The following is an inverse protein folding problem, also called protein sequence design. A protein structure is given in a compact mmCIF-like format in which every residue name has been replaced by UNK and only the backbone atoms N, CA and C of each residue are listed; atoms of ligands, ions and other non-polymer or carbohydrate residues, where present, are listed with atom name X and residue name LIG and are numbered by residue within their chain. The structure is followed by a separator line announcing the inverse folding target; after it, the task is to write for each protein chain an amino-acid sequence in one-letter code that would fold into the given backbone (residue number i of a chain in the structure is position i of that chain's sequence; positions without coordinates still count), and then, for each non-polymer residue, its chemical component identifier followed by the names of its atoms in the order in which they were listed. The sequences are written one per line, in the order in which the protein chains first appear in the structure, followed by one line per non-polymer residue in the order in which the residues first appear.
data_IF_819468543386
#
_entry.id   IF_819468543386
#
_cell.length_a   1.000
_cell.length_b   1.000
_cell.length_c   1.000
_cell.angle_alpha   90.00
_cell.angle_beta   90.00
_cell.angle_gamma   90.00
#
_symmetry.space_group_name_H-M   'P 1'
#
loop_
_entity.id
_entity.type
_entity.pdbx_description
1 polymer ?
#
# COMPACT_ATOMS: atom_id res chain seq x y z
N UNK A 1 21.59 25.46 26.11
CA UNK A 1 20.23 25.67 26.03
C UNK A 1 19.78 26.34 24.86
N UNK A 2 19.38 26.50 23.66
CA UNK A 2 18.24 25.29 23.39
C UNK A 2 18.10 24.87 22.10
N UNK A 3 18.02 23.66 21.52
CA UNK A 3 18.23 23.29 20.59
C UNK A 3 16.96 23.47 19.95
N UNK A 4 16.89 23.62 18.71
CA UNK A 4 15.85 24.19 17.34
C UNK A 4 15.72 22.49 16.54
N UNK A 5 15.46 22.16 16.75
CA UNK A 5 15.02 20.74 15.37
C UNK A 5 14.03 21.29 14.20
N UNK A 6 14.93 20.84 12.96
CA UNK A 6 14.23 21.57 11.64
C UNK A 6 13.85 20.24 11.30
N UNK A 7 12.15 20.44 11.05
CA UNK A 7 10.96 19.52 10.95
C UNK A 7 11.29 19.09 9.63
N UNK A 8 10.96 18.01 9.17
CA UNK A 8 11.13 16.97 7.70
C UNK A 8 10.10 17.13 6.75
N UNK A 9 9.34 18.14 6.76
CA UNK A 9 8.67 18.62 5.51
C UNK A 9 8.59 19.73 5.07
N UNK A 10 8.87 20.06 3.68
CA UNK A 10 8.49 20.82 2.74
C UNK A 10 8.07 20.15 1.29
N UNK A 11 7.46 20.94 0.51
CA UNK A 11 6.58 20.28 -0.86
C UNK A 11 5.01 19.69 -0.28
N UNK A 12 3.93 20.38 -0.10
CA UNK A 12 2.90 20.27 -0.48
C UNK A 12 1.93 21.48 -0.02
N UNK A 13 2.33 22.55 -0.76
CA UNK A 13 1.62 23.34 -1.10
C UNK A 13 1.31 24.07 -2.08
N UNK A 14 0.00 23.79 -2.96
CA UNK A 14 0.05 24.13 -4.07
C UNK A 14 -1.89 23.70 -3.90
N UNK A 15 -2.18 23.08 -3.77
CA UNK A 15 -3.95 23.44 -3.85
C UNK A 15 -4.80 22.87 -2.25
N UNK A 16 -4.80 23.80 -1.70
CA UNK A 16 -5.55 23.77 -0.50
C UNK A 16 -7.21 23.28 -0.28
N UNK A 17 -7.25 22.01 1.23
CA UNK A 17 -8.41 21.92 0.88
C UNK A 17 -9.96 23.15 0.79
N UNK A 18 -9.30 24.44 1.03
CA UNK A 18 -10.38 25.48 0.28
C UNK A 18 -10.94 25.59 -0.94
N UNK A 19 -10.23 25.58 -1.66
CA UNK A 19 -10.80 25.20 -3.20
C UNK A 19 -11.83 24.18 -3.35
N UNK A 20 -12.31 23.44 -2.92
CA UNK A 20 -13.03 21.98 -2.13
C UNK A 20 -14.04 22.43 -2.00
N UNK A 21 -13.80 22.97 -0.67
CA UNK A 21 -14.77 23.69 -0.02
C UNK A 21 -15.40 24.86 -0.39
N UNK A 22 -14.62 25.79 -1.46
CA UNK A 22 -15.13 27.17 -1.69
C UNK A 22 -16.05 26.23 -3.35
N UNK A 23 -15.49 25.50 -3.87
CA UNK A 23 -16.80 24.47 -5.09
C UNK A 23 -17.92 23.79 -4.64
N UNK A 24 -17.73 23.57 -3.07
CA UNK A 24 -19.04 23.19 -2.32
C UNK A 24 -19.71 24.11 -2.03
N UNK A 25 -19.20 24.89 -1.29
CA UNK A 25 -20.20 26.24 -0.80
C UNK A 25 -20.87 27.06 -2.72
N UNK A 26 -19.85 27.09 -3.55
CA UNK A 26 -20.72 27.80 -4.93
C UNK A 26 -21.72 27.07 -5.40
N UNK A 27 -21.70 25.85 -4.93
CA UNK A 27 -22.81 24.88 -5.79
C UNK A 27 -24.40 25.26 -4.48
N UNK A 28 -23.91 25.60 -3.10
CA UNK A 28 -24.96 25.65 -2.32
C UNK A 28 -25.75 27.60 -2.30
N UNK A 29 -24.74 28.20 -3.04
CA UNK A 29 -25.40 29.75 -2.96
C UNK A 29 -25.72 30.41 -3.93
N UNK A 30 -26.00 29.61 -5.65
CA UNK A 30 -26.87 29.64 -6.55
C UNK A 30 -28.52 29.89 -6.62
N UNK A 31 -29.03 29.49 -5.80
CA UNK A 31 -30.51 28.52 -5.19
C UNK A 31 -31.07 29.65 -4.51
N UNK A 32 -31.09 31.11 -4.29
CA UNK A 32 -31.93 31.85 -3.75
C UNK A 32 -32.50 33.09 -4.51
N UNK A 33 -33.38 32.90 -5.18
CA UNK A 33 -34.18 34.27 -6.02
C UNK A 33 -35.46 34.49 -5.11
N UNK A 34 -35.88 35.63 -4.51
CA UNK A 34 -37.15 35.58 -3.90
C UNK A 34 -37.97 36.11 -5.00
N UNK A 35 -39.18 35.48 -5.20
CA UNK A 35 -40.37 35.53 -5.60
C UNK A 35 -41.66 35.50 -4.65
N UNK A 36 -42.34 36.67 -4.81
CA UNK A 36 -43.66 36.20 -3.75
C UNK A 36 -44.35 35.53 -4.11
N UNK A 37 -44.60 34.67 -2.86
CA UNK A 37 -45.75 33.22 -2.74
C UNK A 37 -46.83 33.93 -2.15
N UNK A 38 -48.25 33.20 -2.74
CA UNK A 38 -49.65 32.74 -2.32
C UNK A 38 -49.43 31.95 -1.60
N UNK A 39 -50.56 31.87 -0.37
CA UNK A 39 -50.95 30.62 0.64
C UNK A 39 -50.94 29.33 -0.32
N UNK A 40 -51.49 29.20 -0.81
CA UNK A 40 -51.77 27.98 -1.58
C UNK A 40 -50.34 27.36 -2.44
N UNK A 41 -49.46 27.78 -2.82
CA UNK A 41 -48.69 27.43 -3.58
C UNK A 41 -47.65 26.83 -2.32
N UNK A 42 -47.45 27.82 -1.20
CA UNK A 42 -46.18 27.52 -0.37
C UNK A 42 -46.96 25.92 -0.07
N UNK A 43 -47.90 25.12 -0.15
CA UNK A 43 -48.29 23.88 0.44
C UNK A 43 -47.58 22.69 -0.55
N UNK A 44 -47.67 23.36 -1.59
CA UNK A 44 -47.66 22.57 -2.89
C UNK A 44 -45.43 22.69 -3.15
N UNK A 45 -45.23 23.84 -3.18
CA UNK A 45 -43.78 23.65 -2.94
C UNK A 45 -43.06 23.21 -1.62
N UNK A 46 -43.87 23.19 -0.60
CA UNK A 46 -42.71 22.61 0.47
C UNK A 46 -43.08 20.70 0.37
N UNK A 47 -44.45 20.65 -0.27
CA UNK A 47 -44.15 18.89 -0.30
C UNK A 47 -43.65 18.47 -1.68
N UNK A 48 -43.15 19.59 -3.15
CA UNK A 48 -42.10 19.19 -3.67
C UNK A 48 -40.96 19.48 -3.27
N UNK A 49 -40.53 20.66 -2.48
CA UNK A 49 -38.80 20.65 -1.82
C UNK A 49 -39.06 19.00 -1.07
N UNK A 50 -39.95 18.73 0.00
CA UNK A 50 -39.99 17.40 0.79
C UNK A 50 -39.03 16.45 -0.17
N UNK A 51 -40.34 16.47 -1.28
CA UNK A 51 -39.88 14.72 -2.27
C UNK A 51 -38.47 15.36 -2.86
N UNK A 52 -37.87 16.51 -3.41
CA UNK A 52 -36.21 16.95 -3.64
C UNK A 52 -35.63 16.46 -2.65
N UNK A 53 -35.44 16.87 -1.74
CA UNK A 53 -34.52 16.29 -0.06
C UNK A 53 -34.79 14.92 0.19
N UNK A 54 -35.50 14.11 -0.32
CA UNK A 54 -35.71 12.82 0.29
C UNK A 54 -34.50 12.14 -1.04
N UNK A 55 -35.22 12.58 -2.24
CA UNK A 55 -34.25 12.37 -3.30
C UNK A 55 -32.91 12.61 -3.20
N UNK A 56 -32.42 13.51 -2.78
CA UNK A 56 -31.21 13.87 -2.51
C UNK A 56 -30.61 13.03 -1.78
N UNK A 57 -31.26 13.20 -0.69
CA UNK A 57 -30.88 12.08 0.71
C UNK A 57 -30.92 10.92 0.06
N UNK A 58 -31.27 9.92 -0.51
CA UNK A 58 -31.24 8.82 -0.89
C UNK A 58 -29.80 8.64 -1.83
N UNK A 59 -29.97 9.31 -2.66
CA UNK A 59 -28.50 9.91 -3.99
C UNK A 59 -27.81 9.56 -3.02
N UNK A 60 -27.06 10.68 -2.05
CA UNK A 60 -26.52 10.81 -1.01
C UNK A 60 -25.66 9.84 0.00
N UNK A 61 -27.33 8.83 0.45
CA UNK A 61 -26.91 7.52 0.87
C UNK A 61 -26.34 6.42 0.01
N UNK A 62 -26.35 6.54 -1.20
CA UNK A 62 -26.03 5.74 -2.47
C UNK A 62 -24.46 5.78 -2.44
N UNK A 63 -23.98 7.25 -2.55
CA UNK A 63 -22.49 7.68 -2.75
C UNK A 63 -22.30 6.97 -1.68
N UNK A 64 -22.51 7.43 -0.58
CA UNK A 64 -21.85 7.09 0.76
C UNK A 64 -21.70 5.53 1.22
N UNK A 65 -22.75 4.61 0.81
CA UNK A 65 -22.84 3.27 0.96
C UNK A 65 -21.62 2.78 0.03
N UNK A 66 -21.51 3.21 -1.33
CA UNK A 66 -20.58 2.56 -2.03
C UNK A 66 -18.70 3.48 -1.60
N UNK A 67 -19.04 4.47 -1.17
CA UNK A 67 -17.47 4.67 -0.73
C UNK A 67 -17.05 4.03 0.94
N UNK A 68 -17.81 3.39 1.77
CA UNK A 68 -17.66 2.80 2.75
C UNK A 68 -17.34 1.57 1.83
N UNK A 69 -18.44 0.64 1.39
CA UNK A 69 -18.08 -0.75 1.06
C UNK A 69 -16.46 -0.73 -0.19
N UNK A 70 -16.35 0.44 -0.67
CA UNK A 70 -15.14 0.42 -1.18
C UNK A 70 -13.63 0.57 -0.61
N UNK A 71 -13.75 1.40 0.29
CA UNK A 71 -13.25 1.38 1.88
C UNK A 71 -12.65 0.19 2.29
N UNK A 72 -13.68 -0.52 2.75
CA UNK A 72 -13.53 -1.94 3.25
C UNK A 72 -13.35 -3.04 2.28
N UNK A 73 -13.54 -3.33 0.60
CA UNK A 73 -12.95 -3.84 -0.29
C UNK A 73 -11.40 -3.49 -0.42
N UNK A 74 -10.71 -2.01 0.13
CA UNK A 74 -9.57 -1.74 -0.46
C UNK A 74 -8.78 -2.22 0.75
N UNK A 75 -9.37 -2.86 2.02
CA UNK A 75 -8.42 -2.91 3.22
C UNK A 75 -8.60 -4.64 3.18
N UNK A 76 -9.41 -4.95 2.34
CA UNK A 76 -9.07 -6.72 2.23
C UNK A 76 -9.90 -7.56 0.82
N UNK A 77 -9.23 -7.25 -0.39
CA UNK A 77 -9.81 -7.01 -1.50
C UNK A 77 -10.30 -9.07 -1.95
N UNK A 78 -9.71 -9.58 -1.32
CA UNK A 78 -9.98 -10.61 -1.57
C UNK A 78 -11.33 -11.52 -0.88
N UNK A 79 -11.31 -11.02 0.65
CA UNK A 79 -12.63 -10.94 1.56
C UNK A 79 -14.26 -9.71 0.89
N UNK A 80 -13.37 -9.20 0.53
CA UNK A 80 -14.39 -7.59 -0.06
C UNK A 80 -15.01 -8.30 -1.42
N UNK A 81 -14.06 -8.68 -2.26
CA UNK A 81 -14.91 -9.46 -3.37
C UNK A 81 -15.48 -11.01 -3.05
N UNK A 82 -14.76 -11.68 -1.98
CA UNK A 82 -15.77 -12.91 -1.78
C UNK A 82 -17.44 -12.29 -1.43
N UNK A 83 -17.38 -11.47 -0.68
CA UNK A 83 -18.50 -11.05 -0.23
C UNK A 83 -19.87 -10.79 -0.98
N UNK A 84 -19.25 -9.62 -1.84
CA UNK A 84 -20.08 -9.25 -3.15
C UNK A 84 -20.32 -10.19 -4.13
N UNK A 85 -19.68 -10.55 -4.34
CA UNK A 85 -19.77 -12.08 -5.34
C UNK A 85 -20.73 -13.21 -4.86
N UNK A 86 -21.23 -13.37 -3.00
CA UNK A 86 -21.66 -14.16 -2.65
C UNK A 86 -23.03 -13.70 -2.67
N UNK A 87 -23.18 -12.03 -2.47
CA UNK A 87 -23.97 -11.28 -1.94
C UNK A 87 -24.72 -11.19 -4.01
N UNK A 88 -24.08 -11.06 -4.54
CA UNK A 88 -24.39 -10.96 -5.71
C UNK A 88 -25.28 -12.40 -6.41
N UNK A 89 -24.83 -13.39 -5.92
CA UNK A 89 -24.84 -14.61 -6.08
C UNK A 89 -26.02 -14.99 -5.42
N UNK A 90 -26.43 -14.54 -4.43
CA UNK A 90 -27.67 -15.50 -3.49
C UNK A 90 -29.03 -14.29 -3.67
N UNK A 91 -28.53 -12.77 -3.89
CA UNK A 91 -29.56 -11.91 -3.52
C UNK A 91 -29.95 -11.24 -5.01
N UNK A 92 -29.37 -11.80 -6.39
CA UNK A 92 -29.44 -11.64 -7.33
C UNK A 92 -30.84 -12.17 -8.41
N UNK A 93 -32.03 -11.19 -8.92
CA UNK A 93 -32.53 -12.03 -9.83
C UNK A 93 -32.51 -12.79 -10.90
N UNK A 94 -33.07 -13.90 -11.24
CA UNK A 94 -32.80 -14.57 -12.24
C UNK A 94 -32.32 -14.74 -13.57
N UNK A 95 -31.51 -13.54 -13.63
CA UNK A 95 -31.07 -13.05 -15.00
C UNK A 95 -29.44 -13.35 -15.34
N UNK A 96 -28.53 -12.63 -16.15
CA UNK A 96 -27.44 -12.91 -16.26
C UNK A 96 -26.70 -12.39 -15.34
N UNK A 97 -26.19 -13.58 -14.08
CA UNK A 97 -25.43 -12.70 -13.08
C UNK A 97 -23.65 -12.37 -13.43
N UNK A 98 -23.01 -11.42 -12.60
CA UNK A 98 -22.19 -10.99 -13.41
C UNK A 98 -20.86 -11.90 -13.39
N UNK A 99 -19.57 -11.90 -13.93
CA UNK A 99 -18.80 -12.87 -14.03
C UNK A 99 -18.18 -12.86 -12.82
N UNK A 100 -18.08 -12.15 -11.80
CA UNK A 100 -17.19 -12.57 -10.30
C UNK A 100 -18.32 -13.16 -9.50
N UNK A 101 -19.61 -12.83 -9.70
CA UNK A 101 -20.46 -13.94 -9.14
C UNK A 101 -20.97 -15.19 -9.14
N UNK A 102 -19.84 -15.52 -10.93
CA UNK A 102 -19.79 -17.22 -11.14
C UNK A 102 -19.33 -18.05 -10.12
N UNK A 103 -19.78 -19.40 -9.92
CA UNK A 103 -19.06 -19.93 -9.45
C UNK A 103 -17.73 -20.81 -9.87
N UNK A 104 -17.36 -20.21 -11.15
CA UNK A 104 -15.76 -20.68 -11.26
C UNK A 104 -15.21 -19.60 -10.96
N UNK A 105 -15.65 -18.75 -10.04
CA UNK A 105 -14.37 -17.70 -9.60
C UNK A 105 -15.13 -17.87 -8.44
N UNK A 106 -15.93 -17.47 -7.79
CA UNK A 106 -16.08 -18.08 -6.75
C UNK A 106 -15.63 -18.90 -5.34
N UNK A 107 -15.96 -19.97 -6.03
CA UNK A 107 -15.69 -20.82 -5.60
C UNK A 107 -13.87 -21.23 -5.24
N UNK A 108 -13.10 -21.11 -6.29
CA UNK A 108 -11.46 -20.68 -5.99
C UNK A 108 -11.07 -19.84 -5.46
N UNK A 109 -12.28 -18.44 -4.98
CA UNK A 109 -11.43 -17.34 -4.41
C UNK A 109 -12.10 -17.40 -2.99
N UNK A 110 -13.35 -18.13 -2.95
CA UNK A 110 -13.28 -18.66 -1.05
C UNK A 110 -12.54 -20.22 -0.85
N UNK A 111 -12.05 -20.85 -1.83
CA UNK A 111 -10.96 -21.36 -1.06
C UNK A 111 -9.59 -21.10 -0.83
N UNK A 112 -9.24 -19.77 -1.87
CA UNK A 112 -8.21 -19.22 -1.06
C UNK A 112 -8.03 -18.60 -0.04
N UNK A 113 -9.49 -17.63 0.08
CA UNK A 113 -9.82 -17.19 1.27
C UNK A 113 -9.60 -18.14 2.71
N UNK A 114 -10.07 -19.24 2.41
CA UNK A 114 -10.20 -20.24 3.66
C UNK A 114 -8.81 -20.43 3.63
N UNK A 115 -8.38 -20.99 3.11
CA UNK A 115 -6.31 -20.68 2.89
C UNK A 115 -5.92 -20.12 3.87
N UNK A 116 -6.02 -18.66 3.68
CA UNK A 116 -5.39 -17.77 3.93
C UNK A 116 -5.59 -17.50 5.15
N UNK A 117 -7.28 -17.48 6.17
CA UNK A 117 -7.53 -17.79 6.88
C UNK A 117 -6.85 -19.46 7.66
N UNK A 118 -7.24 -19.84 7.23
CA UNK A 118 -5.93 -21.15 7.70
C UNK A 118 -4.58 -21.29 8.36
N UNK A 119 -4.15 -20.42 7.21
CA UNK A 119 -2.59 -20.55 7.57
C UNK A 119 -2.53 -19.38 8.71
N UNK A 120 -2.97 -18.14 8.50
CA UNK A 120 -3.29 -17.00 10.01
C UNK A 120 -3.50 -17.89 11.43
N UNK A 121 -4.68 -18.62 11.52
CA UNK A 121 -4.99 -19.83 12.45
C UNK A 121 -3.77 -20.33 13.25
N UNK A 122 -3.51 -21.25 12.10
CA UNK A 122 -2.61 -22.61 11.98
C UNK A 122 -0.73 -22.13 12.26
N UNK A 123 -0.51 -20.69 11.74
CA UNK A 123 0.75 -20.54 11.26
C UNK A 123 1.99 -20.73 11.99
N UNK A 124 1.62 -20.95 13.70
CA UNK A 124 2.45 -21.04 14.37
C UNK A 124 3.46 -22.55 14.08
N UNK A 125 1.98 -23.23 13.79
CA UNK A 125 2.41 -24.77 13.88
C UNK A 125 3.10 -24.91 12.19
N UNK A 126 3.22 -24.07 11.37
CA UNK A 126 3.81 -24.15 10.28
C UNK A 126 5.68 -23.77 10.09
N UNK A 127 6.06 -23.88 11.65
CA UNK A 127 7.41 -23.35 11.58
C UNK A 127 8.25 -22.96 10.29
N UNK A 128 9.20 -23.12 9.28
CA UNK A 128 9.97 -22.60 8.45
C UNK A 128 9.02 -22.52 7.07
N UNK A 129 7.45 -23.38 6.67
CA UNK A 129 7.21 -22.92 5.90
C UNK A 129 6.20 -21.58 6.08
N UNK A 130 6.34 -21.09 7.33
CA UNK A 130 5.05 -19.94 7.29
C UNK A 130 5.69 -18.71 6.40
N UNK A 131 6.68 -18.31 6.37
CA UNK A 131 7.63 -17.02 5.47
C UNK A 131 7.26 -17.37 4.11
N UNK A 132 6.95 -18.39 3.31
CA UNK A 132 6.71 -18.59 2.01
C UNK A 132 5.08 -18.60 1.80
N UNK A 133 4.49 -18.98 3.07
CA UNK A 133 2.83 -18.93 2.90
C UNK A 133 2.82 -17.21 3.29
N UNK A 134 3.38 -16.81 3.93
CA UNK A 134 2.90 -15.34 3.93
C UNK A 134 3.45 -14.70 2.84
N UNK A 135 4.75 -15.02 2.49
CA UNK A 135 4.48 -14.45 0.87
C UNK A 135 3.45 -14.30 -0.47
N UNK A 136 3.42 -15.63 -0.33
CA UNK A 136 2.20 -16.43 -1.31
C UNK A 136 0.61 -15.51 -0.77
N UNK A 137 0.36 -15.21 0.38
CA UNK A 137 -0.70 -14.47 0.95
C UNK A 137 -0.47 -12.71 0.44
N UNK A 138 0.59 -12.45 0.35
CA UNK A 138 1.05 -11.01 -0.24
C UNK A 138 0.92 -10.76 -1.54
N UNK A 139 1.24 -11.88 -2.42
CA UNK A 139 1.04 -12.51 -3.59
C UNK A 139 -0.24 -12.55 -4.15
N UNK A 140 -1.41 -13.24 -3.54
CA UNK A 140 -2.63 -12.97 -3.93
C UNK A 140 -3.03 -11.73 -3.51
N UNK A 141 -3.08 -11.29 -2.64
CA UNK A 141 -3.76 -10.03 -1.71
C UNK A 141 -3.72 -8.87 -2.93
N UNK A 142 -2.13 -8.57 -3.62
CA UNK A 142 -1.81 -7.71 -4.48
C UNK A 142 -2.77 -7.89 -5.71
N UNK A 143 -3.19 -9.24 -6.63
CA UNK A 143 -3.60 -9.78 -7.58
C UNK A 143 -5.29 -9.48 -7.22
N UNK A 144 -5.61 -9.89 -5.79
CA UNK A 144 -7.05 -9.64 -5.67
C UNK A 144 -7.63 -8.45 -5.36
N UNK A 145 -6.48 -7.35 -5.08
CA UNK A 145 -6.53 -5.63 -5.10
C UNK A 145 -6.83 -5.09 -6.61
N UNK A 146 -6.43 -5.87 -7.57
CA UNK A 146 -6.25 -5.82 -8.95
C UNK A 146 -7.58 -5.90 -9.83
N UNK A 147 -8.28 -7.58 -9.45
CA UNK A 147 -9.30 -7.17 -9.52
C UNK A 147 -10.76 -6.88 -8.76
N UNK A 148 -10.59 -6.44 -7.56
CA UNK A 148 -11.23 -5.54 -6.72
C UNK A 148 -11.23 -4.03 -7.14
N UNK A 149 -10.15 -3.34 -7.77
CA UNK A 149 -10.37 -2.09 -8.58
C UNK A 149 -11.18 -2.59 -10.37
N UNK A 150 -11.42 -3.63 -10.35
CA UNK A 150 -12.02 -4.02 -11.75
C UNK A 150 -13.55 -3.71 -11.25
N UNK A 151 -14.05 -3.95 -10.40
CA UNK A 151 -15.53 -4.30 -9.64
C UNK A 151 -16.41 -2.97 -9.16
N UNK A 152 -15.25 -2.59 -7.99
CA UNK A 152 -16.05 -1.72 -7.26
C UNK A 152 -15.28 -0.07 -7.96
N UNK A 153 -14.88 0.21 -8.67
CA UNK A 153 -14.13 1.20 -8.88
C UNK A 153 -15.33 2.18 -10.34
N UNK A 154 -16.09 1.03 -10.70
CA UNK A 154 -17.01 1.14 -11.66
C UNK A 154 -18.26 1.91 -11.59
N UNK A 155 -18.33 0.81 -9.54
CA UNK A 155 -20.04 1.44 -9.18
C UNK A 155 -19.77 2.62 -8.16
N UNK A 156 -18.44 2.72 -7.73
CA UNK A 156 -18.00 4.07 -6.98
C UNK A 156 -18.64 5.34 -8.06
N UNK A 157 -17.69 4.94 -8.91
CA UNK A 157 -18.30 6.22 -10.29
C UNK A 157 -19.64 5.95 -11.26
N UNK A 158 -20.11 5.12 -10.81
CA UNK A 158 -22.29 4.82 -10.83
C UNK A 158 -22.35 6.13 -9.99
N UNK A 159 -22.42 5.93 -8.52
CA UNK A 159 -22.87 5.88 -7.36
C UNK A 159 -22.39 7.90 -7.58
N UNK A 160 -21.46 8.02 -7.43
CA UNK A 160 -21.32 9.59 -7.88
C UNK A 160 -21.73 10.02 -9.08
N UNK A 161 -21.93 9.72 -10.02
CA UNK A 161 -22.93 9.68 -11.11
C UNK A 161 -23.77 10.57 -10.98
N UNK A 162 -24.79 9.11 -9.66
CA UNK A 162 -26.11 9.66 -9.41
C UNK A 162 -26.50 10.53 -8.64
N UNK A 163 -25.37 11.31 -8.14
CA UNK A 163 -25.28 12.61 -7.80
C UNK A 163 -24.97 14.14 -7.94
N UNK A 164 -24.44 13.60 -9.51
CA UNK A 164 -24.38 14.89 -10.15
C UNK A 164 -25.29 15.65 -10.91
N UNK A 165 -25.26 16.58 -11.07
CA UNK A 165 -26.72 16.97 -12.08
C UNK A 165 -26.89 16.68 -13.63
N UNK A 166 -28.03 16.00 -13.84
CA UNK A 166 -28.55 15.63 -15.00
C UNK A 166 -28.12 15.96 -15.79
N UNK A 167 -27.42 15.67 -17.18
CA UNK A 167 -26.86 15.91 -18.64
C UNK A 167 -27.75 16.99 -19.12
N UNK A 168 -29.55 17.44 -18.28
CA UNK A 168 -29.57 18.48 -19.00
C UNK A 168 -29.16 19.50 -18.33
N UNK A 169 -28.65 19.49 -17.45
CA UNK A 169 -28.91 21.25 -15.92
C UNK A 169 -27.24 21.29 -16.08
N UNK A 170 -26.50 20.20 -16.49
CA UNK A 170 -24.50 20.49 -17.13
C UNK A 170 -24.36 20.60 -18.39
N UNK A 171 -25.72 20.24 -19.19
CA UNK A 171 -25.93 20.58 -20.79
C UNK A 171 -26.08 22.65 -20.48
N UNK A 172 -26.75 23.18 -19.74
CA UNK A 172 -27.37 24.77 -19.16
C UNK A 172 -25.45 24.98 -19.01
N UNK A 173 -24.96 24.51 -17.99
CA UNK A 173 -23.77 25.13 -17.60
C UNK A 173 -22.46 24.86 -18.78
N UNK A 174 -22.35 23.92 -19.17
CA UNK A 174 -21.60 23.59 -20.46
C UNK A 174 -21.87 24.62 -21.26
N UNK A 175 -23.13 24.72 -21.53
CA UNK A 175 -23.18 25.97 -22.57
C UNK A 175 -23.16 27.36 -22.68
N UNK A 176 -23.27 27.29 -20.79
CA UNK A 176 -22.16 28.59 -20.68
C UNK A 176 -21.17 28.92 -20.99
N UNK A 177 -20.56 27.18 -20.47
CA UNK A 177 -18.86 27.44 -20.91
C UNK A 177 -18.72 27.05 -21.83
N UNK A 178 -19.20 26.89 -22.97
CA UNK A 178 -18.72 26.39 -24.26
C UNK A 178 -19.49 27.73 -25.10
N UNK A 179 -20.34 28.71 -24.71
CA UNK A 179 -21.09 29.59 -25.38
C UNK A 179 -19.45 30.83 -24.80
N UNK A 180 -18.94 30.68 -23.75
CA UNK A 180 -17.73 31.30 -23.32
C UNK A 180 -16.26 30.81 -24.02
N UNK A 181 -16.45 29.53 -24.59
CA UNK A 181 -14.91 29.12 -25.19
C UNK A 181 -15.23 28.91 -26.72
N UNK A 182 -16.53 28.87 -27.37
CA UNK A 182 -16.94 29.38 -28.54
C UNK A 182 -16.95 31.35 -28.34
N UNK A 183 -16.53 32.04 -27.65
CA UNK A 183 -16.66 32.93 -27.96
C UNK A 183 -15.08 33.35 -28.12
N UNK A 184 -14.29 32.43 -27.37
CA UNK A 184 -12.74 32.69 -27.34
C UNK A 184 -12.30 31.72 -29.00
N UNK A 185 -12.72 30.32 -28.64
CA UNK A 185 -12.32 29.98 -29.96
C UNK A 185 -13.08 29.99 -31.45
N UNK A 186 -13.10 31.35 -32.19
CA UNK A 186 -13.79 31.39 -33.33
C UNK A 186 -14.57 29.96 -34.48
N UNK A 187 -15.82 30.30 -34.65
CA UNK A 187 -16.21 29.15 -35.08
C UNK A 187 -16.04 27.78 -35.95
N UNK A 188 -15.48 26.78 -35.58
CA UNK A 188 -15.33 25.53 -36.53
C UNK A 188 -14.69 24.18 -35.89
N UNK A 189 -15.02 24.27 -34.53
CA UNK A 189 -14.50 23.12 -33.64
C UNK A 189 -15.26 22.25 -32.86
N UNK A 190 -14.46 20.75 -32.84
CA UNK A 190 -15.31 19.74 -32.53
C UNK A 190 -16.03 19.69 -31.19
N UNK A 191 -17.29 18.56 -30.89
CA UNK A 191 -18.40 18.61 -30.04
C UNK A 191 -17.87 18.42 -28.91
N UNK A 192 -17.52 19.48 -27.76
CA UNK A 192 -16.64 20.32 -26.83
C UNK A 192 -17.82 19.44 -25.15
N UNK A 193 -19.33 19.81 -25.73
CA UNK A 193 -19.87 18.76 -24.68
C UNK A 193 -19.42 17.61 -24.38
N UNK A 194 -19.68 16.58 -25.68
CA UNK A 194 -18.52 14.88 -26.02
C UNK A 194 -17.71 15.05 -24.93
N UNK A 195 -16.92 15.83 -24.57
CA UNK A 195 -15.49 16.12 -24.95
C UNK A 195 -15.65 16.22 -23.01
N UNK A 196 -16.07 17.06 -22.51
CA UNK A 196 -16.31 17.53 -20.76
C UNK A 196 -17.02 16.43 -20.21
N UNK A 197 -18.15 15.98 -20.89
CA UNK A 197 -18.86 14.73 -20.50
C UNK A 197 -17.71 13.16 -20.03
N UNK A 198 -17.17 13.10 -21.12
CA UNK A 198 -16.32 12.00 -21.34
C UNK A 198 -15.10 12.28 -20.06
N UNK A 199 -14.75 13.57 -20.06
CA UNK A 199 -13.64 14.28 -18.69
C UNK A 199 -13.87 14.20 -17.94
N UNK A 200 -14.88 14.81 -17.52
CA UNK A 200 -15.90 14.48 -16.04
C UNK A 200 -16.09 12.78 -15.47
N UNK A 201 -16.77 12.63 -16.36
CA UNK A 201 -16.71 10.67 -16.05
C UNK A 201 -15.05 9.91 -15.63
N UNK A 202 -14.58 10.22 -17.02
CA UNK A 202 -13.02 9.33 -17.10
C UNK A 202 -12.40 10.14 -15.71
N UNK A 203 -12.60 11.47 -15.15
CA UNK A 203 -12.17 12.42 -13.75
C UNK A 203 -12.66 11.46 -12.52
N UNK A 204 -13.57 11.47 -12.63
CA UNK A 204 -14.20 10.82 -11.74
C UNK A 204 -14.25 8.87 -11.13
N UNK A 205 -14.01 8.38 -12.19
CA UNK A 205 -13.58 6.93 -12.32
C UNK A 205 -11.73 7.06 -11.70
N UNK A 206 -10.87 8.08 -12.72
CA UNK A 206 -9.52 8.07 -12.13
C UNK A 206 -9.57 8.39 -10.26
N UNK A 207 -9.99 9.77 -10.08
CA UNK A 207 -9.96 10.06 -8.53
C UNK A 207 -10.65 8.84 -7.77
N UNK A 208 -11.77 7.85 -8.02
CA UNK A 208 -12.17 6.94 -7.28
C UNK A 208 -10.87 5.45 -7.26
N UNK A 209 -10.42 5.16 -8.71
CA UNK A 209 -8.97 4.17 -8.86
C UNK A 209 -7.70 4.97 -7.81
N UNK A 210 -7.60 6.30 -7.97
CA UNK A 210 -6.90 6.82 -6.53
C UNK A 210 -6.79 6.74 -5.18
N UNK A 211 -8.65 6.88 -5.24
CA UNK A 211 -8.72 6.80 -3.50
C UNK A 211 -8.57 5.47 -3.03
N UNK A 212 -9.17 4.25 -4.05
CA UNK A 212 -9.17 2.91 -3.86
C UNK A 212 -7.71 2.36 -3.43
N UNK A 213 -6.49 2.58 -4.86
CA UNK A 213 -5.18 2.81 -4.87
C UNK A 213 -4.49 3.08 -3.26
N UNK A 214 -4.79 3.97 -3.01
CA UNK A 214 -3.92 4.93 -1.90
C UNK A 214 -4.41 3.72 -0.52
N UNK A 215 -5.72 3.48 -0.38
CA UNK A 215 -6.01 2.33 0.65
C UNK A 215 -5.73 1.42 0.53
N UNK A 216 -5.46 0.55 -0.86
CA UNK A 216 -5.09 -0.71 -1.08
C UNK A 216 -3.50 -0.94 -0.81
N UNK A 217 -2.91 0.49 -0.94
CA UNK A 217 -1.31 0.74 -0.58
C UNK A 217 -1.49 0.56 0.23
N UNK A 218 -2.01 1.12 1.50
CA UNK A 218 -2.13 0.70 3.08
C UNK A 218 -2.68 -0.77 3.66
N UNK A 219 -3.22 -1.13 2.88
CA UNK A 219 -3.26 -2.98 3.36
C UNK A 219 -2.32 -3.61 2.59
N UNK A 220 -1.85 -3.51 1.47
CA UNK A 220 -0.37 -4.41 1.55
C UNK A 220 1.17 -3.90 2.42
N UNK A 221 1.03 -2.55 2.76
CA UNK A 221 1.95 -2.36 3.71
C UNK A 221 2.20 -3.42 4.97
N UNK A 222 0.60 -3.29 5.82
CA UNK A 222 0.30 -4.22 6.28
C UNK A 222 0.99 -5.91 6.34
N UNK A 223 0.71 -6.65 5.37
CA UNK A 223 1.18 -7.93 4.98
C UNK A 223 2.70 -7.71 4.45
N UNK A 224 3.49 -6.57 4.13
CA UNK A 224 4.72 -6.82 3.73
C UNK A 224 5.49 -6.97 5.19
N UNK A 225 5.29 -5.62 5.90
CA UNK A 225 5.03 -5.83 7.73
C UNK A 225 5.14 -7.17 7.81
N UNK A 226 4.14 -7.85 7.95
CA UNK A 226 4.31 -9.31 8.68
C UNK A 226 5.53 -10.04 7.93
N UNK A 227 5.59 -10.09 6.97
CA UNK A 227 6.60 -11.09 5.74
C UNK A 227 7.80 -10.21 6.66
N UNK A 228 8.53 -8.97 7.01
CA UNK A 228 9.56 -8.55 7.25
C UNK A 228 10.31 -8.53 8.98
N UNK A 229 8.81 -8.57 9.87
CA UNK A 229 8.48 -8.68 11.02
C UNK A 229 9.42 -10.17 11.47
N UNK A 230 9.88 -10.40 12.72
CA UNK A 230 10.34 -11.96 12.80
C UNK A 230 9.27 -12.43 14.12
N UNK A 231 8.44 -11.43 14.70
CA UNK A 231 7.68 -11.63 15.76
C UNK A 231 6.27 -12.41 15.55
N UNK A 232 6.13 -13.58 15.23
CA UNK A 232 4.92 -14.18 15.40
C UNK A 232 3.46 -13.62 15.28
N UNK A 233 3.37 -12.45 17.07
CA UNK A 233 2.70 -11.92 17.68
C UNK A 233 2.39 -10.79 16.60
N UNK A 234 3.32 -10.01 16.33
CA UNK A 234 2.88 -8.64 15.93
C UNK A 234 2.35 -8.88 14.33
N UNK A 235 2.77 -9.71 13.71
CA UNK A 235 2.21 -10.25 12.70
C UNK A 235 0.34 -10.54 12.95
N UNK A 236 0.04 -11.18 13.84
CA UNK A 236 -1.43 -11.15 13.86
C UNK A 236 -2.23 -9.93 14.67
N UNK A 237 -1.13 -8.92 15.33
CA UNK A 237 -1.58 -7.95 15.53
C UNK A 237 -2.07 -6.75 14.40
N UNK A 238 -0.99 -6.68 13.78
CA UNK A 238 -1.30 -6.01 12.33
C UNK A 238 -2.33 -6.68 11.44
N UNK A 239 -2.66 -7.48 11.48
CA UNK A 239 -3.35 -8.53 10.66
C UNK A 239 -4.80 -7.94 11.51
N UNK A 240 -4.85 -8.44 12.71
CA UNK A 240 -6.44 -7.93 13.48
C UNK A 240 -6.54 -6.74 13.25
N UNK A 241 -6.13 -5.51 13.42
CA UNK A 241 -6.16 -4.45 13.00
C UNK A 241 -7.30 -3.82 12.13
N UNK A 242 -6.24 -4.94 11.03
CA UNK A 242 -6.65 -4.63 9.46
C UNK A 242 -8.21 -5.04 9.87
N UNK A 243 -8.33 -6.14 10.41
CA UNK A 243 -9.42 -6.58 10.34
C UNK A 243 -10.29 -6.08 10.67
N UNK A 244 -10.24 -5.73 12.15
CA UNK A 244 -10.84 -4.67 12.89
C UNK A 244 -11.21 -4.15 12.37
N UNK A 245 -10.34 -2.82 11.88
CA UNK A 245 -11.03 -1.60 10.83
C UNK A 245 -11.71 -1.96 10.20
N UNK A 246 -11.87 -3.10 9.19
CA UNK A 246 -12.60 -3.21 8.06
C UNK A 246 -14.27 -3.87 8.71
N UNK A 247 -13.86 -4.76 9.82
CA UNK A 247 -15.13 -4.80 10.75
C UNK A 247 -16.10 -3.75 11.67
N UNK A 248 -15.15 -2.92 12.02
CA UNK A 248 -15.72 -1.55 12.27
C UNK A 248 -16.49 -0.05 11.60
N UNK A 249 -15.67 -0.96 10.50
CA UNK A 249 -16.10 0.31 9.09
C UNK A 249 -17.86 -0.98 8.56
N UNK A 250 -17.64 -1.45 8.46
CA UNK A 250 -18.50 -2.67 8.72
C UNK A 250 -20.43 -2.65 9.16
N UNK A 251 -19.65 -2.91 10.52
CA UNK A 251 -20.80 -2.22 12.02
C UNK A 251 -20.94 -0.51 11.31
N UNK A 252 -20.41 0.63 11.36
CA UNK A 252 -20.71 1.64 11.53
C UNK A 252 -21.57 1.73 10.15
N UNK A 253 -21.30 1.29 8.69
CA UNK A 253 -22.09 1.54 7.78
C UNK A 253 -23.42 0.85 7.99
N UNK A 254 -23.60 -0.27 8.75
CA UNK A 254 -24.86 -1.19 9.07
C UNK A 254 -25.91 0.06 9.75
N UNK A 255 -24.79 0.47 10.74
CA UNK A 255 -25.93 1.32 11.72
C UNK A 255 -26.05 3.01 11.32
N UNK A 256 -25.43 3.17 10.11
CA UNK A 256 -25.51 4.76 9.36
C UNK A 256 -25.04 5.06 8.41
N UNK A 257 -25.36 4.63 7.19
CA UNK A 257 -24.28 5.02 5.85
C UNK A 257 -23.65 6.66 6.13
N UNK A 258 -23.42 7.54 6.85
CA UNK A 258 -22.88 8.26 6.84
C UNK A 258 -21.47 8.11 7.78
N UNK A 259 -22.34 7.77 8.84
CA UNK A 259 -21.08 7.41 9.67
C UNK A 259 -19.66 5.94 8.96
N UNK A 260 -20.02 5.15 7.78
CA UNK A 260 -19.34 4.86 7.27
C UNK A 260 -18.26 5.59 6.20
N UNK A 261 -19.11 6.64 5.97
CA UNK A 261 -18.50 7.56 5.31
C UNK A 261 -17.04 8.20 6.07
N UNK A 262 -17.61 9.06 7.00
CA UNK A 262 -17.25 9.54 7.93
C UNK A 262 -15.77 8.67 8.69
N UNK A 263 -16.09 7.58 8.66
CA UNK A 263 -14.80 6.55 9.34
C UNK A 263 -13.58 6.45 8.10
N UNK A 264 -14.14 5.77 6.93
CA UNK A 264 -13.74 5.96 5.55
C UNK A 264 -12.74 7.28 4.81
N UNK A 265 -13.17 8.53 5.30
CA UNK A 265 -12.41 9.55 4.83
C UNK A 265 -11.41 9.59 6.26
N UNK A 266 -11.68 9.42 7.23
CA UNK A 266 -10.44 9.09 8.29
C UNK A 266 -9.13 8.71 8.40
N UNK A 267 -9.74 7.08 7.63
CA UNK A 267 -8.68 6.00 7.12
C UNK A 267 -8.20 6.60 5.67
N UNK A 268 -8.70 7.06 4.80
CA UNK A 268 -8.40 7.77 3.85
C UNK A 268 -7.18 8.84 4.50
N UNK A 269 -7.39 9.65 5.25
CA UNK A 269 -6.56 10.46 5.21
C UNK A 269 -5.25 10.30 5.82
N UNK A 270 -4.96 9.06 6.73
CA UNK A 270 -4.09 8.51 7.59
C UNK A 270 -3.53 7.64 6.15
N UNK A 271 -4.24 7.33 5.42
CA UNK A 271 -3.77 6.63 4.28
C UNK A 271 -2.61 7.27 3.33
N UNK A 272 -3.43 8.30 2.97
CA UNK A 272 -2.82 9.39 2.20
C UNK A 272 -1.28 9.86 2.61
N UNK A 273 -1.12 10.16 4.35
CA UNK A 273 -0.31 10.57 4.90
C UNK A 273 1.43 9.64 5.28
N UNK A 274 0.95 8.43 5.08
CA UNK A 274 1.59 7.04 5.04
C UNK A 274 1.88 6.33 3.25
N UNK A 275 1.08 6.77 2.53
CA UNK A 275 0.76 6.24 1.37
C UNK A 275 2.13 6.17 0.80
N UNK A 276 3.52 7.37 0.68
CA UNK A 276 4.47 7.36 0.20
C UNK A 276 5.91 6.12 0.60
N UNK A 277 5.65 6.12 2.16
CA UNK A 277 6.08 4.51 2.85
C UNK A 277 5.29 3.42 2.27
N UNK A 278 4.26 3.26 2.42
CA UNK A 278 3.41 2.35 1.74
C UNK A 278 3.81 1.49 0.60
N UNK A 279 4.02 2.46 -0.34
CA UNK A 279 4.51 2.42 -2.12
C UNK A 279 5.70 1.82 -1.88
N UNK A 280 6.67 2.69 -1.09
CA UNK A 280 8.38 1.82 -0.94
C UNK A 280 8.60 0.06 -0.54
N UNK A 281 7.27 -0.04 0.20
CA UNK A 281 7.21 -0.88 0.98
C UNK A 281 6.70 -2.23 0.40
N UNK A 282 5.25 -1.14 -0.73
CA UNK A 282 4.83 -2.99 -1.60
C UNK A 282 5.84 -3.41 -2.78
N UNK A 283 6.53 -2.07 -3.15
CA UNK A 283 7.87 -2.09 -4.06
C UNK A 283 8.34 -3.91 -3.56
N UNK A 284 9.02 -3.24 -2.56
CA UNK A 284 9.70 -3.71 -1.95
C UNK A 284 9.25 -5.35 -1.37
N UNK A 285 8.08 -5.67 -0.76
CA UNK A 285 7.40 -6.94 -0.63
C UNK A 285 7.19 -7.41 -2.12
N UNK A 286 6.64 -6.86 -3.42
CA UNK A 286 6.66 -6.98 -4.07
C UNK A 286 7.25 -8.59 -4.97
N UNK A 287 8.67 -6.96 -4.87
CA UNK A 287 9.95 -7.82 -5.72
C UNK A 287 10.39 -8.95 -4.57
N UNK A 288 10.57 -9.15 -3.58
CA UNK A 288 10.76 -10.14 -2.42
C UNK A 288 10.17 -11.68 -2.73
N UNK A 289 9.30 -11.11 -3.17
CA UNK A 289 7.96 -12.45 -2.67
C UNK A 289 7.96 -13.04 -4.11
N UNK A 290 7.73 -12.12 -4.81
CA UNK A 290 8.21 -12.84 -6.88
C UNK A 290 9.47 -13.65 -6.69
N UNK A 291 10.61 -12.86 -6.30
CA UNK A 291 11.57 -13.70 -6.77
C UNK A 291 11.80 -14.73 -5.63
N UNK A 292 11.25 -14.92 -4.62
CA UNK A 292 11.07 -15.98 -3.64
C UNK A 292 10.30 -17.28 -4.36
N UNK A 293 9.21 -16.77 -4.78
CA UNK A 293 7.88 -17.91 -5.44
C UNK A 293 8.46 -18.33 -6.30
N UNK A 294 9.34 -17.63 -7.40
CA UNK A 294 9.73 -17.55 -8.42
C UNK A 294 11.10 -18.81 -8.77
N UNK A 295 11.61 -18.64 -7.59
CA UNK A 295 12.71 -19.53 -7.73
C UNK A 295 14.15 -18.78 -8.33
N UNK A 296 13.92 -17.04 -8.39
CA UNK A 296 14.48 -16.33 -9.46
C UNK A 296 16.59 -16.92 -8.96
N UNK A 297 16.60 -16.45 -7.78
CA UNK A 297 17.88 -17.14 -7.59
C UNK A 297 18.74 -18.78 -7.82
N UNK A 298 17.88 -19.27 -8.41
CA UNK A 298 17.94 -20.66 -8.68
C UNK A 298 18.61 -20.50 -10.36
N UNK A 299 17.69 -19.31 -11.03
CA UNK A 299 17.75 -19.17 -12.39
C UNK A 299 18.70 -18.00 -12.96
N UNK A 300 18.80 -17.46 -12.05
CA UNK A 300 19.62 -15.85 -12.17
C UNK A 300 21.05 -16.46 -12.44
N UNK A 301 21.66 -15.65 -13.63
CA UNK A 301 23.04 -14.83 -13.71
C UNK A 301 23.67 -13.69 -13.90
N UNK A 302 24.84 -13.87 -13.44
CA UNK A 302 25.54 -12.08 -12.81
C UNK A 302 26.19 -11.86 -14.01
N UNK A 303 26.51 -13.08 -15.70
CA UNK A 303 27.71 -12.94 -16.56
C UNK A 303 27.24 -11.49 -16.85
N UNK A 304 27.93 -10.80 -17.22
CA UNK A 304 28.34 -9.57 -18.13
C UNK A 304 27.50 -8.10 -17.17
N UNK A 305 26.99 -8.25 -16.27
CA UNK A 305 25.96 -7.42 -15.85
C UNK A 305 27.05 -6.21 -14.68
N UNK A 306 27.04 -5.10 -15.16
CA UNK A 306 27.54 -4.11 -14.24
C UNK A 306 27.16 -3.47 -13.03
N UNK A 307 25.96 -3.83 -12.89
CA UNK A 307 24.60 -3.00 -12.07
C UNK A 307 24.12 -4.14 -11.33
N UNK A 308 23.69 -3.58 -10.05
CA UNK A 308 23.18 -4.23 -9.04
C UNK A 308 22.08 -3.84 -8.43
N UNK A 309 20.70 -4.48 -8.49
CA UNK A 309 19.47 -3.83 -7.74
C UNK A 309 19.79 -3.94 -6.44
N UNK A 310 19.33 -3.09 -6.12
CA UNK A 310 19.31 -2.87 -4.42
C UNK A 310 18.50 -2.05 -3.58
N UNK A 311 17.94 -2.46 -2.06
CA UNK A 311 16.84 -1.38 -1.66
C UNK A 311 17.82 -0.79 -0.49
N UNK A 312 17.20 0.28 -0.47
CA UNK A 312 18.08 1.27 0.78
C UNK A 312 17.75 0.30 2.44
N UNK A 313 18.22 0.22 2.70
CA UNK A 313 18.21 -0.48 4.32
C UNK A 313 18.16 0.57 5.32
N UNK A 314 18.69 1.95 5.32
CA UNK A 314 18.18 2.61 5.82
C UNK A 314 18.25 3.97 5.61
N UNK A 315 18.20 5.35 5.63
CA UNK A 315 18.37 6.48 4.87
C UNK A 315 19.78 6.97 4.57
N UNK A 316 19.72 7.13 3.61
CA UNK A 316 21.00 7.27 2.64
C UNK A 316 20.90 9.21 2.42
N UNK A 317 22.01 9.35 3.16
CA UNK A 317 21.91 11.14 2.98
C UNK A 317 20.94 11.71 3.42
N UNK A 318 20.80 12.99 3.11
CA UNK A 318 19.55 14.03 3.17
C UNK A 318 18.40 13.12 2.65
N UNK A 319 18.26 13.21 1.16
CA UNK A 319 17.22 12.75 0.39
C UNK A 319 16.83 11.76 -0.07
N UNK A 320 17.62 10.59 0.15
CA UNK A 320 16.75 9.21 -0.10
C UNK A 320 16.56 8.48 1.11
N UNK A 321 15.10 8.10 1.14
CA UNK A 321 14.66 7.49 2.36
C UNK A 321 14.56 5.72 2.69
N UNK A 322 14.29 5.24 3.40
CA UNK A 322 14.26 3.80 4.16
C UNK A 322 13.36 3.14 2.87
N UNK A 323 14.25 1.85 2.42
CA UNK A 323 13.23 1.35 1.11
C UNK A 323 13.21 1.48 -0.38
N UNK A 324 13.64 2.51 -0.25
CA UNK A 324 14.05 3.28 -1.57
C UNK A 324 15.09 1.87 -2.67
N UNK A 325 14.10 1.74 -4.00
CA UNK A 325 14.71 0.65 -4.82
C UNK A 325 15.24 1.82 -5.98
N UNK A 326 16.72 1.20 -6.33
CA UNK A 326 17.54 1.33 -6.84
C UNK A 326 18.84 0.64 -7.50
N UNK A 327 19.69 0.94 -8.15
CA UNK A 327 20.95 0.83 -8.57
C UNK A 327 22.56 0.96 -8.27
N UNK A 328 22.88 -0.04 -7.89
CA UNK A 328 24.10 0.08 -7.15
C UNK A 328 25.31 -0.38 -8.68
N UNK A 329 26.05 0.80 -8.30
CA UNK A 329 27.40 0.86 -9.27
C UNK A 329 28.43 1.20 -9.11
N UNK A 330 29.54 0.44 -9.45
CA UNK A 330 30.90 0.81 -9.14
C UNK A 330 31.39 1.85 -10.42
N UNK A 331 31.78 3.34 -10.40
CA UNK A 331 32.31 4.01 -11.10
C UNK A 331 33.52 5.15 -10.07
N UNK A 332 34.18 5.08 -11.32
CA UNK A 332 35.84 5.69 -11.07
C UNK A 332 36.25 5.28 -9.63
N UNK A 333 36.62 4.42 -8.90
CA UNK A 333 36.36 3.88 -7.75
C UNK A 333 35.59 3.91 -6.26
N UNK A 334 34.69 4.90 -6.60
CA UNK A 334 33.45 5.20 -5.94
C UNK A 334 32.26 4.06 -6.37
N UNK A 335 31.40 4.03 -5.13
CA UNK A 335 30.00 3.21 -5.23
C UNK A 335 28.43 4.59 -5.50
N UNK A 336 27.77 3.84 -6.56
CA UNK A 336 26.71 5.08 -7.07
C UNK A 336 25.98 4.60 -6.79
N UNK A 337 24.70 5.09 -6.13
CA UNK A 337 23.23 4.50 -6.03
C UNK A 337 22.19 5.66 -6.66
N UNK A 338 21.88 4.72 -8.11
CA UNK A 338 20.74 5.46 -9.24
C UNK A 338 19.48 4.72 -8.15
N UNK A 339 18.52 6.27 -7.76
CA UNK A 339 17.22 5.42 -7.80
C UNK A 339 16.14 6.55 -8.72
N UNK A 340 15.45 6.41 -8.64
CA UNK A 340 14.15 7.02 -9.21
C UNK A 340 12.57 7.17 -7.87
N UNK A 341 12.47 8.26 -7.37
CA UNK A 341 11.39 8.39 -6.84
C UNK A 341 10.22 8.11 -7.34
N UNK A 342 9.61 7.31 -6.00
CA UNK A 342 8.17 6.86 -6.73
C UNK A 342 8.13 5.82 -8.53
N UNK A 343 9.32 5.43 -8.44
CA UNK A 343 9.91 4.82 -9.78
C UNK A 343 9.69 5.57 -10.90
N UNK A 344 8.42 6.53 -11.24
CA UNK A 344 8.22 7.31 -12.16
C UNK A 344 8.98 8.39 -12.18
N UNK A 345 9.84 9.18 -11.16
CA UNK A 345 10.14 10.49 -11.21
C UNK A 345 11.82 10.68 -11.45
N UNK A 346 12.11 11.62 -12.21
CA UNK A 346 13.39 12.05 -12.59
C UNK A 346 14.33 11.09 -11.48
N UNK A 347 15.42 10.54 -12.62
CA UNK A 347 16.84 9.71 -11.95
C UNK A 347 17.43 10.68 -11.38
N UNK A 348 17.68 10.02 -9.71
CA UNK A 348 18.60 10.84 -8.61
C UNK A 348 20.21 10.06 -8.43
N UNK A 349 21.17 10.51 -8.22
CA UNK A 349 22.26 9.82 -8.21
C UNK A 349 22.58 10.52 -6.91
N UNK A 350 23.30 9.60 -5.78
CA UNK A 350 23.73 9.33 -4.07
C UNK A 350 25.27 8.88 -4.71
N UNK A 351 26.02 9.52 -4.30
CA UNK A 351 27.65 9.08 -4.06
C UNK A 351 27.98 8.25 -2.70
N UNK A 352 28.03 7.36 -2.38
CA UNK A 352 28.69 7.27 -1.03
C UNK A 352 29.99 7.37 -0.54
N UNK A 353 29.96 7.78 0.72
CA UNK A 353 30.80 8.72 0.99
C UNK A 353 31.47 6.98 1.71
N UNK A 354 30.70 6.16 1.88
CA UNK A 354 31.83 5.14 2.54
C UNK A 354 32.97 4.38 1.66
N UNK A 355 34.26 4.02 2.22
CA UNK A 355 35.14 3.41 0.85
C UNK A 355 34.85 2.19 0.54
N UNK A 356 34.75 1.70 -0.30
CA UNK A 356 34.61 0.30 -1.02
C UNK A 356 35.12 -0.71 0.34
N UNK A 357 35.81 -0.49 0.56
CA UNK A 357 36.75 -1.35 1.46
C UNK A 357 36.16 -1.60 3.24
N UNK A 358 35.57 -0.77 3.49
CA UNK A 358 34.62 -0.88 4.81
C UNK A 358 33.19 -1.49 4.45
N UNK A 359 33.00 -1.90 3.08
CA UNK A 359 31.82 -1.99 3.07
C UNK A 359 31.86 -3.85 2.44
N UNK A 360 30.34 -4.67 3.21
CA UNK A 360 30.72 -6.14 3.28
C UNK A 360 29.70 -6.69 2.86
N UNK A 361 29.64 -7.53 1.80
CA UNK A 361 28.85 -8.82 1.66
C UNK A 361 28.14 -9.21 2.23
N UNK A 362 27.49 -9.67 2.88
CA UNK A 362 27.00 -10.61 4.04
C UNK A 362 25.17 -11.49 3.39
N UNK A 363 26.06 -12.66 3.74
CA UNK A 363 24.47 -13.69 3.34
C UNK A 363 23.63 -14.07 4.40
N UNK A 364 22.24 -13.94 4.25
CA UNK A 364 21.31 -14.44 5.03
C UNK A 364 20.05 -15.38 4.24
N UNK A 365 19.53 -16.04 5.26
CA UNK A 365 18.32 -16.66 4.73
C UNK A 365 17.61 -16.55 3.76
N UNK A 366 17.04 -15.07 4.30
CA UNK A 366 15.79 -14.69 3.13
C UNK A 366 16.72 -13.86 1.88
N UNK A 367 17.44 -12.96 1.89
CA UNK A 367 17.84 -12.24 1.37
C UNK A 367 19.68 -11.63 1.25
N UNK A 368 20.29 -11.80 0.80
CA UNK A 368 22.02 -10.72 1.09
C UNK A 368 21.28 -9.59 1.44
N UNK A 369 22.15 -8.79 1.91
CA UNK A 369 23.12 -7.28 2.27
C UNK A 369 24.20 -7.04 2.29
N UNK A 370 24.31 -5.37 2.12
CA UNK A 370 25.44 -4.84 2.13
C UNK A 370 25.47 -4.54 3.26
N UNK A 371 26.33 -4.42 3.85
CA UNK A 371 26.70 -3.85 5.60
C UNK A 371 27.80 -2.72 5.10
N UNK A 372 27.80 -1.75 5.98
CA UNK A 372 28.96 -0.59 6.33
C UNK A 372 30.10 -1.11 7.36
N UNK A 373 30.92 -1.34 7.90
CA UNK A 373 31.75 -1.05 9.21
C UNK A 373 31.60 0.89 9.43
N UNK A 374 30.91 0.69 11.12
CA UNK A 374 31.08 2.20 11.57
C UNK A 374 31.95 2.63 12.24
N UNK A 375 32.43 3.63 12.35
CA UNK A 375 33.67 3.99 13.62
C UNK A 375 33.64 2.97 14.68
N UNK A 376 32.90 2.77 14.98
CA UNK A 376 32.44 1.89 16.53
C UNK A 376 32.60 0.47 16.61
N UNK A 377 32.81 -0.01 15.45
CA UNK A 377 33.34 -1.25 14.61
C UNK A 377 32.39 -1.76 15.32
N UNK A 378 31.20 -1.30 14.23
CA UNK A 378 29.73 -2.05 14.25
C UNK A 378 29.11 -2.05 13.01
N UNK A 379 28.79 -3.52 12.27
CA UNK A 379 28.04 -3.63 11.06
C UNK A 379 26.85 -3.53 11.12
N UNK A 380 26.59 -2.33 10.03
CA UNK A 380 25.38 -1.41 9.92
C UNK A 380 24.95 -1.98 8.27
N UNK A 381 23.14 -2.36 8.14
CA UNK A 381 22.53 -2.37 6.98
C UNK A 381 22.75 -1.15 6.32
N UNK A 382 23.55 -1.04 5.09
CA UNK A 382 23.09 -0.14 4.12
C UNK A 382 21.79 -0.42 3.13
N UNK A 383 22.32 -2.15 2.51
CA UNK A 383 21.30 -1.98 1.10
C UNK A 383 20.96 -3.45 1.41
N UNK A 384 19.80 -3.84 1.44
CA UNK A 384 19.10 -5.09 1.46
C UNK A 384 18.90 -5.29 0.13
N UNK A 385 19.51 -6.78 -0.60
CA UNK A 385 19.78 -6.96 -2.08
C UNK A 385 18.40 -8.06 -2.31
N UNK A 386 17.64 -7.68 -3.38
CA UNK A 386 16.96 -8.89 -3.56
C UNK A 386 17.09 -10.67 -3.77
N UNK A 387 16.47 -11.05 -3.18
CA UNK A 387 16.49 -12.95 -3.56
C UNK A 387 17.31 -13.12 -4.45
N UNK A 388 17.04 -13.04 -5.93
CA UNK A 388 18.07 -13.25 -6.81
C UNK A 388 19.40 -13.53 -6.61
N UNK A 389 19.86 -12.49 -5.81
CA UNK A 389 21.39 -12.82 -5.84
C UNK A 389 22.15 -13.50 -4.48
N UNK A 390 20.97 -14.23 -4.10
CA UNK A 390 21.32 -15.30 -3.15
C UNK A 390 22.08 -16.30 -3.63
N UNK A 391 23.18 -17.22 -2.95
CA UNK A 391 24.17 -17.78 -3.51
C UNK A 391 25.36 -17.65 -4.76
N UNK A 392 25.44 -16.22 -5.04
CA UNK A 392 26.10 -15.40 -5.84
C UNK A 392 26.39 -14.02 -5.17
N UNK A 393 26.66 -13.92 -3.51
CA UNK A 393 27.19 -12.70 -2.46
C UNK A 393 28.42 -12.75 -3.08
N UNK A 394 29.47 -13.51 -3.30
CA UNK A 394 31.06 -13.20 -3.96
C UNK A 394 31.17 -12.29 -5.13
N UNK A 395 30.04 -12.80 -6.13
CA UNK A 395 29.95 -12.34 -7.55
C UNK A 395 29.69 -10.57 -7.34
N UNK A 396 28.61 -10.47 -7.01
CA UNK A 396 27.97 -9.26 -6.01
C UNK A 396 29.11 -8.08 -5.50
N UNK A 397 29.44 -9.16 -4.74
CA UNK A 397 31.11 -8.27 -3.69
C UNK A 397 32.41 -8.07 -4.81
N UNK A 398 32.65 -8.91 -5.95
CA UNK A 398 33.23 -8.78 -7.04
C UNK A 398 33.04 -7.56 -8.06
N UNK A 399 32.26 -8.02 -8.05
CA UNK A 399 31.31 -6.53 -9.41
C UNK A 399 31.62 -5.13 -8.42
N UNK A 400 31.26 -4.65 -7.23
CA UNK A 400 31.38 -3.73 -6.32
C UNK A 400 32.94 -3.17 -6.04
N UNK A 401 33.28 -3.76 -6.24
CA UNK A 401 34.70 -4.16 -5.64
C UNK A 401 34.86 -3.65 -3.82
N UNK A 402 33.88 -4.83 -3.67
CA UNK A 402 34.05 -5.01 -1.86
C UNK A 402 35.32 -6.10 -1.63
N UNK A 403 35.37 -6.64 -0.35
CA UNK A 403 36.31 -7.74 -0.24
C UNK A 403 35.57 -8.84 -0.38
N UNK A 404 36.55 -9.62 -0.64
CA UNK A 404 35.73 -10.90 -0.98
C UNK A 404 35.28 -11.65 0.37
N UNK A 405 35.74 -11.43 1.15
CA UNK A 405 35.13 -12.04 3.16
C UNK A 405 33.74 -11.59 2.96
N UNK A 406 32.58 -12.74 2.86
CA UNK A 406 31.61 -12.48 3.05
C UNK A 406 31.02 -13.24 4.63
N UNK A 407 30.23 -12.01 5.28
CA UNK A 407 29.83 -12.24 6.69
C UNK A 407 28.26 -12.83 6.59
N UNK A 408 28.62 -14.12 7.44
CA UNK A 408 27.42 -14.68 7.38
C UNK A 408 26.63 -14.25 8.90
N UNK A 409 25.26 -13.56 8.61
CA UNK A 409 24.57 -13.18 9.39
C UNK A 409 23.15 -14.03 9.31
N UNK A 410 23.20 -15.10 8.80
CA UNK A 410 21.85 -16.19 9.04
C UNK A 410 21.75 -16.34 10.87
N UNK A 411 20.48 -16.04 10.66
CA UNK A 411 20.12 -16.23 12.01
C UNK A 411 19.96 -17.35 12.73
N UNK A 412 20.25 -18.61 12.34
CA UNK A 412 20.74 -20.03 12.55
C UNK A 412 21.87 -19.78 13.19
N UNK A 413 22.64 -19.07 12.46
CA UNK A 413 24.00 -19.10 13.44
C UNK A 413 23.94 -18.32 14.43
N UNK A 414 23.66 -17.33 14.50
CA UNK A 414 23.46 -16.16 15.89
C UNK A 414 22.77 -17.51 17.03
N UNK A 415 21.86 -18.33 16.76
CA UNK A 415 20.98 -19.05 17.60
C UNK A 415 21.98 -20.12 17.69
N UNK A 416 22.69 -20.47 17.44
CA UNK A 416 24.03 -21.66 17.01
C UNK A 416 25.11 -21.25 18.08
N UNK A 417 25.65 -19.75 17.85
CA UNK A 417 25.96 -19.32 18.58
C UNK A 417 26.15 -19.04 19.97
N UNK A 418 24.43 -18.51 20.37
CA UNK A 418 23.79 -18.32 22.31
C UNK A 418 24.07 -19.53 22.44
N UNK A 419 23.43 -20.30 21.49
CA UNK A 419 23.43 -21.69 22.26
C UNK A 419 24.70 -22.37 22.31
N UNK A 420 25.74 -22.08 22.16
CA UNK A 420 27.10 -22.37 22.16
C UNK A 420 27.47 -22.02 23.26
N UNK A 421 27.36 -20.43 23.28
CA UNK A 421 27.70 -19.65 24.77
C UNK A 421 27.24 -20.33 26.34
N UNK A 422 25.85 -20.61 26.04
CA UNK A 422 25.03 -20.91 27.10
C UNK A 422 25.74 -22.38 27.95
N UNK A 423 25.48 -23.32 26.44
CA UNK A 423 26.24 -24.63 26.77
C UNK A 423 27.55 -24.56 27.23
N UNK A 424 28.72 -23.26 27.11
CA UNK A 424 30.06 -23.49 27.52
C UNK A 424 30.39 -23.07 29.05
N UNK A 425 29.12 -21.62 29.32
CA UNK A 425 28.68 -21.53 29.90
C UNK A 425 28.73 -22.42 31.66
N UNK A 426 27.53 -23.23 30.62
CA UNK A 426 27.28 -24.32 32.31
C UNK A 426 28.48 -25.68 32.20
N UNK A 427 28.90 -25.79 31.46
CA UNK A 427 30.19 -26.91 31.08
C UNK A 427 31.78 -25.66 31.94
N UNK A 428 31.40 -24.71 32.26
CA UNK A 428 32.53 -24.16 32.70
C UNK A 428 32.04 -24.17 34.73
N UNK A 429 30.69 -23.59 34.67
CA UNK A 429 30.18 -23.97 36.01
C UNK A 429 30.10 -25.19 36.75
N UNK A 430 30.14 -26.25 35.57
CA UNK A 430 29.97 -27.59 36.25
C UNK A 430 31.26 -28.46 36.59
N UNK A 431 32.71 -27.49 35.96
CA UNK A 431 33.68 -28.13 36.21
C UNK A 431 34.05 -26.95 37.03
N UNK A 432 33.81 -26.05 37.52
CA UNK A 432 34.09 -25.05 38.69
C UNK A 432 33.87 -25.72 40.42
N UNK A 433 32.79 -26.42 40.43
CA UNK A 433 31.70 -27.33 40.94
C UNK A 433 32.79 -28.36 41.53
N UNK A 434 33.13 -29.08 40.40
CA UNK A 434 33.81 -30.44 40.85
C UNK A 434 35.33 -30.29 41.22
N UNK A 435 35.93 -29.02 41.00
CA UNK A 435 37.24 -29.15 41.72
C UNK A 435 36.99 -28.11 43.00
N UNK A 436 36.10 -27.36 43.37
CA UNK A 436 35.54 -27.11 44.58
C UNK A 436 35.57 -27.89 45.62
N UNK A 437 35.08 -29.60 44.87
CA UNK A 437 34.98 -30.25 46.05
C UNK A 437 35.96 -31.23 45.91
N UNK A 438 36.89 -30.86 45.44
CA UNK A 438 38.18 -31.67 45.60
C UNK A 438 39.45 -31.35 46.40
N UNK A 439 39.37 -29.67 46.47
CA UNK A 439 39.65 -29.10 47.28
C UNK A 439 39.12 -29.05 48.72
N UNK A 440 38.69 -30.05 49.46
CA UNK A 440 37.78 -29.70 51.01
C UNK A 440 38.97 -29.79 51.84
N UNK A 441 38.70 -29.39 52.81
CA UNK A 441 40.13 -29.16 53.77
C UNK A 441 40.42 -30.15 55.05
N UNK A 442 42.44 -30.40 54.81
CA UNK A 442 42.63 -31.53 55.20
C UNK A 442 42.96 -31.53 56.68
#
# INVERSE_FOLDING_TARGET
MTRSTPSPWPYFSGLTPALLLVMILSVFLSGCSHEEISPQSIAQDVEEAAEEIADTHERGLKVATALAEATGVSLSPLAGVCIIAVFDYFGGDSGQKPWYASLWFLVPALALLLMVAFKDTLGELFGPLKKPLDMLDEFLHMGAGVLAALIVVPEIAAAVRSVMPDPATTEAAAETALSLAKSAAGASGPDWSLILDVGVYSLAGFVALLAFGVMWLLSNAVNVLTIILPAPFVGLLLKSIRLGTAGLLAGATLIHPVLGVALSAVIFLVAWKVCGWSFRLLVMGWVFSFEFLTLRWKRYSLLGQSQVWAFAARKLGKRTPKRTMGVLLKRGGKLEFLYRPWLVLGSRRLILDANPGDLHAAKAHIHPSILALTPQDKYERLFNLPPRYKTHEEHVASMLGLPRDILDISLLKKLGDAGRRIRDSLRGEARDALDRDSTGPA
#
